data_IF_471711835151
#
_entry.id   IF_471711835151
#
_cell.length_a   1.000
_cell.length_b   1.000
_cell.length_c   1.000
_cell.angle_alpha   90.00
_cell.angle_beta   90.00
_cell.angle_gamma   90.00
#
_symmetry.space_group_name_H-M   'P 1'
#
loop_
_entity.id
_entity.type
_entity.pdbx_description
1 polymer ?
#
# COMPACT_ATOMS: atom_id res chain seq x y z
N UNK A 1 15.77 0.40 -9.41
CA UNK A 1 14.57 0.98 -8.89
C UNK A 1 13.76 0.18 -8.18
N UNK A 2 13.71 1.22 -6.65
CA UNK A 2 12.55 0.40 -5.69
C UNK A 2 11.49 0.37 -5.37
N UNK A 3 10.32 -0.29 -5.28
CA UNK A 3 9.08 -0.34 -5.71
C UNK A 3 8.20 -0.79 -3.93
N UNK A 4 7.77 0.22 -3.59
CA UNK A 4 6.98 -0.42 -2.40
C UNK A 4 5.31 -0.54 -2.51
N UNK A 5 5.21 -1.69 -2.48
CA UNK A 5 3.37 -2.19 -2.74
C UNK A 5 3.03 -2.10 -1.39
N UNK A 6 1.71 -1.79 -0.88
CA UNK A 6 1.48 -1.66 -0.10
C UNK A 6 -0.52 -2.39 -0.38
N UNK A 7 -0.62 -3.19 0.54
CA UNK A 7 -2.06 -3.47 1.24
C UNK A 7 -2.70 -2.71 2.66
N UNK A 8 -3.43 -1.43 1.66
CA UNK A 8 -3.80 -0.87 3.36
C UNK A 8 -4.51 -1.87 4.59
N UNK A 9 -5.03 -0.89 5.04
CA UNK A 9 -5.83 -1.78 6.71
C UNK A 9 -7.23 -1.57 5.90
N UNK A 10 -8.90 -2.90 5.77
CA UNK A 10 -9.33 -2.79 5.93
C UNK A 10 -10.23 -2.60 6.95
N UNK A 11 -9.64 -3.37 8.21
CA UNK A 11 -10.92 -3.49 8.90
C UNK A 11 -10.78 -2.10 9.80
N UNK A 12 -11.73 -1.58 10.37
CA UNK A 12 -11.86 -0.45 10.87
C UNK A 12 -12.24 -1.58 12.51
N UNK A 13 -12.03 -2.11 12.94
CA UNK A 13 -11.93 -2.75 14.04
C UNK A 13 -9.89 -2.41 14.82
N UNK A 14 -9.72 -2.40 16.22
CA UNK A 14 -8.57 -2.24 16.38
C UNK A 14 -7.27 -2.85 15.75
N UNK A 15 -6.37 -2.93 15.57
CA UNK A 15 -5.32 -3.33 14.80
C UNK A 15 -5.12 -4.60 15.59
N UNK A 16 -4.66 -5.52 15.34
CA UNK A 16 -4.64 -7.02 16.05
C UNK A 16 -3.64 -8.05 15.04
N UNK A 17 -2.52 -8.02 15.28
CA UNK A 17 -1.54 -8.58 14.10
C UNK A 17 -2.01 -9.94 14.07
N UNK A 18 -1.75 -10.14 12.97
CA UNK A 18 -2.31 -11.72 12.45
C UNK A 18 -3.67 -11.81 12.02
N UNK A 19 -4.28 -10.67 12.27
CA UNK A 19 -6.21 -11.37 12.76
C UNK A 19 -6.46 -11.23 10.69
N UNK A 20 -7.29 -12.23 10.46
CA UNK A 20 -7.84 -12.17 9.22
C UNK A 20 -6.34 -11.78 8.30
N UNK A 21 -5.08 -12.23 8.06
CA UNK A 21 -3.92 -12.47 7.62
C UNK A 21 -4.25 -13.57 6.48
N UNK A 22 -4.58 -12.54 5.19
CA UNK A 22 -4.57 -13.31 3.60
C UNK A 22 -3.50 -12.57 3.21
N UNK A 23 -2.68 -13.58 2.73
CA UNK A 23 -1.79 -13.19 1.55
C UNK A 23 -2.13 -12.33 0.39
N UNK A 24 -1.82 -10.93 0.52
CA UNK A 24 -2.32 -10.31 -0.75
C UNK A 24 -1.78 -10.46 -2.08
N UNK A 25 -2.72 -11.89 -2.62
CA UNK A 25 -2.23 -12.80 -3.58
C UNK A 25 -2.20 -11.52 -4.98
N UNK A 26 -2.99 -11.00 -5.35
CA UNK A 26 -2.50 -9.75 -6.42
C UNK A 26 -1.75 -9.17 -6.39
N UNK A 27 -1.28 -8.61 -4.84
CA UNK A 27 0.16 -7.91 -4.95
C UNK A 27 1.04 -8.64 -4.83
N UNK A 28 0.86 -9.87 -4.50
CA UNK A 28 2.44 -10.98 -4.92
C UNK A 28 2.48 -11.11 -6.14
N UNK A 29 1.68 -11.31 -7.01
CA UNK A 29 1.63 -11.68 -8.29
C UNK A 29 2.46 -9.93 -9.03
N UNK A 30 2.19 -9.09 -8.47
CA UNK A 30 2.84 -8.31 -9.07
C UNK A 30 4.30 -7.58 -8.78
N UNK A 31 4.35 -8.07 -7.60
CA UNK A 31 5.82 -7.80 -7.00
C UNK A 31 6.99 -9.31 -7.15
N UNK A 32 6.06 -10.80 -7.84
CA UNK A 32 7.06 -11.64 -8.54
C UNK A 32 7.39 -11.05 -10.14
N UNK A 33 6.71 -10.55 -11.03
CA UNK A 33 6.38 -10.05 -12.37
C UNK A 33 7.97 -9.44 -11.98
N UNK A 34 7.78 -7.85 -10.68
CA UNK A 34 8.48 -6.50 -10.80
C UNK A 34 9.88 -7.33 -10.62
N UNK A 35 9.80 -8.57 -9.68
CA UNK A 35 11.47 -8.83 -9.44
C UNK A 35 11.72 -9.37 -10.62
N UNK A 36 11.07 -10.56 -11.64
CA UNK A 36 12.01 -10.89 -12.51
C UNK A 36 12.35 -10.13 -13.23
N UNK A 37 11.45 -8.80 -13.50
CA UNK A 37 12.28 -7.73 -14.52
C UNK A 37 13.47 -7.00 -13.83
N UNK A 38 14.00 -7.02 -12.61
CA UNK A 38 14.89 -6.69 -12.11
C UNK A 38 14.76 -5.58 -11.13
N UNK A 39 13.40 -5.54 -10.71
CA UNK A 39 12.95 -4.18 -9.52
C UNK A 39 12.91 -4.93 -8.24
N UNK A 40 13.51 -4.02 -7.43
CA UNK A 40 13.73 -4.20 -5.90
C UNK A 40 11.85 -3.58 -5.39
N UNK A 41 11.62 -4.80 -5.39
CA UNK A 41 10.09 -4.72 -4.71
C UNK A 41 10.00 -4.89 -2.99
N UNK A 42 9.67 -4.26 -2.33
CA UNK A 42 8.76 -4.65 -0.86
C UNK A 42 7.16 -4.58 -1.01
N UNK A 43 6.93 -5.57 -0.64
CA UNK A 43 5.39 -5.76 -0.37
C UNK A 43 5.11 -5.32 1.48
N UNK A 44 3.96 -4.49 1.56
CA UNK A 44 3.79 -4.19 3.43
C UNK A 44 2.43 -4.43 3.58
N UNK A 45 2.11 -5.34 3.63
CA UNK A 45 0.83 -5.86 4.13
C UNK A 45 0.70 -5.26 5.55
N UNK A 46 -0.22 -4.18 5.16
CA UNK A 46 -0.60 -3.36 6.23
C UNK A 46 -2.27 -3.92 7.11
N UNK A 47 -2.49 -4.86 6.67
CA UNK A 47 -3.80 -5.43 7.13
C UNK A 47 -3.01 -6.64 7.93
N UNK A 48 -1.78 -7.39 8.26
CA UNK A 48 -1.31 -8.29 8.85
C UNK A 48 -0.26 -7.31 9.72
N UNK A 49 0.37 -6.06 9.09
CA UNK A 49 1.44 -5.92 10.28
C UNK A 49 0.65 -4.68 10.91
N UNK A 50 -0.75 -4.14 10.74
CA UNK A 50 -1.13 -3.86 11.95
C UNK A 50 -0.36 -2.04 12.24
N UNK A 51 0.05 -1.60 11.26
CA UNK A 51 0.98 -0.30 11.46
C UNK A 51 0.21 0.90 11.62
N UNK A 52 0.03 1.71 13.09
CA UNK A 52 -0.92 2.83 13.12
C UNK A 52 -0.01 3.58 12.59
N UNK A 53 -0.95 5.00 12.23
CA UNK A 53 -0.68 6.41 11.63
C UNK A 53 0.85 6.96 11.74
N UNK A 54 1.59 6.48 12.97
CA UNK A 54 2.47 7.16 13.35
C UNK A 54 3.59 6.14 12.70
N UNK A 55 3.30 5.12 13.32
CA UNK A 55 4.60 3.54 12.75
C UNK A 55 4.73 3.59 11.18
N UNK A 56 3.87 3.84 10.03
CA UNK A 56 3.48 3.83 9.12
C UNK A 56 4.40 5.09 8.43
N UNK A 57 4.09 6.53 9.20
CA UNK A 57 4.92 7.68 8.83
C UNK A 57 6.55 7.22 9.10
N UNK A 58 6.66 6.69 9.80
CA UNK A 58 7.88 6.32 10.09
C UNK A 58 8.57 5.67 9.36
N UNK A 59 7.77 4.05 8.71
CA UNK A 59 8.15 2.97 7.95
C UNK A 59 8.53 4.03 6.46
N UNK A 60 7.82 4.85 6.53
CA UNK A 60 7.96 5.82 4.71
C UNK A 60 8.18 6.69 5.38
N UNK A 61 9.42 7.61 6.26
CA UNK A 61 10.06 8.42 6.31
C UNK A 61 11.25 7.71 6.02
N UNK A 62 11.93 6.74 6.88
CA UNK A 62 12.89 6.12 6.98
C UNK A 62 13.43 5.24 5.97
N UNK A 63 12.41 5.02 4.65
CA UNK A 63 12.86 3.74 3.29
C UNK A 63 12.79 4.70 2.51
N UNK A 64 13.84 4.96 1.27
CA UNK A 64 14.00 5.65 -0.15
C UNK A 64 13.28 4.15 -1.21
N UNK A 65 11.81 4.62 -1.44
CA UNK A 65 11.20 4.22 -2.46
C UNK A 65 11.06 4.90 -3.79
N UNK A 66 11.50 4.48 -4.67
CA UNK A 66 11.00 5.62 -6.41
C UNK A 66 9.66 5.37 -6.60
N UNK A 67 8.99 4.59 -5.99
CA UNK A 67 7.60 3.97 -6.64
C UNK A 67 6.79 3.46 -5.26
N UNK A 68 5.14 4.04 -5.37
CA UNK A 68 4.57 3.50 -4.42
C UNK A 68 3.11 3.12 -5.07
N UNK A 69 3.15 1.47 -5.11
CA UNK A 69 1.43 1.19 -5.44
C UNK A 69 0.86 0.93 -3.72
N UNK A 70 -0.46 1.27 -4.32
CA UNK A 70 -1.24 0.97 -3.15
C UNK A 70 -2.51 0.42 -3.80
N UNK A 71 -2.40 -1.29 -3.52
CA UNK A 71 -4.05 -1.58 -3.51
C UNK A 71 -5.65 -1.07 -2.76
N UNK A 72 -6.41 -0.71 -3.13
CA UNK A 72 -7.73 -0.01 -3.00
C UNK A 72 -8.98 -0.40 -2.85
N UNK A 73 -9.79 -0.39 -2.43
CA UNK A 73 -11.45 -0.92 -1.78
C UNK A 73 -11.91 0.30 -1.92
N UNK A 74 -13.34 -0.53 -2.09
CA UNK A 74 -14.21 1.13 -1.66
C UNK A 74 -14.34 1.37 -0.06
N UNK A 75 -14.77 0.67 0.87
CA UNK A 75 -14.30 0.69 1.91
C UNK A 75 -13.39 1.37 2.82
N UNK A 76 -12.44 0.95 1.42
CA UNK A 76 -10.51 1.88 2.30
C UNK A 76 -10.23 3.39 1.53
N UNK A 77 -11.33 4.12 0.56
CA UNK A 77 -10.76 4.90 0.47
C UNK A 77 -10.66 6.07 1.27
N UNK A 78 -11.39 6.45 2.67
CA UNK A 78 -10.69 7.45 3.46
C UNK A 78 -9.03 7.28 3.70
N UNK A 79 -8.91 5.43 3.82
CA UNK A 79 -7.35 5.39 4.15
C UNK A 79 -6.42 6.09 3.18
N UNK A 80 -6.80 4.87 2.11
CA UNK A 80 -6.06 5.51 0.34
C UNK A 80 -5.36 6.85 0.67
N UNK A 81 -7.05 7.65 0.36
CA UNK A 81 -6.99 9.41 0.13
C UNK A 81 -5.65 9.69 1.32
N UNK A 82 -5.62 9.36 2.46
CA UNK A 82 -4.82 9.87 3.84
C UNK A 82 -3.25 9.36 3.84
N UNK A 83 -3.14 8.47 3.45
CA UNK A 83 -1.93 7.30 2.58
C UNK A 83 -1.42 8.25 2.06
N UNK A 84 -1.74 8.32 0.48
CA UNK A 84 -1.47 8.64 -0.38
C UNK A 84 -1.00 10.57 -0.10
N UNK A 85 -1.84 11.48 0.38
CA UNK A 85 -1.20 12.40 0.87
C UNK A 85 0.00 12.74 2.15
N UNK A 86 -0.39 11.53 2.56
CA UNK A 86 0.94 11.59 3.87
C UNK A 86 1.92 10.94 2.64
N UNK A 87 2.26 10.10 1.61
CA UNK A 87 3.41 9.61 0.79
C UNK A 87 3.70 11.02 0.26
N UNK A 88 3.24 11.85 -0.37
CA UNK A 88 3.28 12.92 -1.18
C UNK A 88 4.30 13.98 -0.27
N UNK A 89 3.86 14.04 0.88
CA UNK A 89 4.11 15.22 1.51
C UNK A 89 5.78 14.60 1.88
N UNK A 90 5.81 13.47 2.29
CA UNK A 90 7.73 12.91 2.68
C UNK A 90 8.53 12.66 1.67
N UNK A 91 7.76 12.29 0.49
CA UNK A 91 8.59 11.72 -0.66
C UNK A 91 8.39 12.28 -2.22
N UNK A 92 7.10 12.83 -2.06
CA UNK A 92 6.62 13.46 -3.16
C UNK A 92 7.21 12.29 -4.67
N UNK A 93 6.69 11.42 -4.40
CA UNK A 93 6.79 9.83 -5.45
C UNK A 93 5.83 9.62 -6.17
N UNK A 94 5.76 9.37 -7.67
CA UNK A 94 4.66 8.71 -8.08
C UNK A 94 3.93 7.99 -7.22
N UNK A 95 2.68 7.61 -7.26
CA UNK A 95 1.89 6.91 -6.32
C UNK A 95 1.00 6.35 -7.30
N UNK A 96 0.76 4.87 -7.27
CA UNK A 96 -0.20 4.11 -8.27
C UNK A 96 -1.49 3.72 -7.57
N UNK A 97 -2.54 3.80 -8.12
CA UNK A 97 -3.70 3.13 -7.42
C UNK A 97 -4.08 2.32 -8.07
N UNK A 98 -4.54 0.64 -7.34
CA UNK A 98 -4.41 -0.38 -7.98
C UNK A 98 -6.00 -1.01 -7.59
N UNK A 99 -6.60 -2.19 -7.68
CA UNK A 99 -7.44 -2.78 -7.27
C UNK A 99 -9.02 -2.47 -7.44
N UNK A 100 -9.83 -2.66 -6.72
CA UNK A 100 -10.89 -2.66 -7.44
C UNK A 100 -11.42 -1.17 -7.39
N UNK A 101 -10.95 -0.07 -6.28
CA UNK A 101 -11.46 1.00 -6.41
C UNK A 101 -10.36 1.67 -7.39
N UNK A 102 -9.36 1.66 -7.53
CA UNK A 102 -8.44 1.85 -8.60
C UNK A 102 -9.16 1.37 -9.99
N UNK A 103 -9.88 0.44 -10.29
CA UNK A 103 -9.91 0.16 -11.74
C UNK A 103 -11.20 0.57 -11.82
N UNK A 104 -12.32 0.34 -11.10
CA UNK A 104 -14.02 0.26 -11.43
C UNK A 104 -14.54 1.84 -10.80
N UNK A 105 -14.01 2.28 -10.03
CA UNK A 105 -14.04 3.95 -9.90
C UNK A 105 -13.07 4.94 -9.95
N UNK A 106 -11.97 4.83 -11.08
CA UNK A 106 -10.96 5.86 -11.38
C UNK A 106 -11.07 7.23 -11.07
N UNK A 107 -12.56 7.72 -11.68
CA UNK A 107 -13.03 8.77 -11.54
C UNK A 107 -13.12 9.42 -10.12
N UNK A 108 -13.42 8.66 -9.64
CA UNK A 108 -13.26 9.42 -7.73
C UNK A 108 -12.31 9.30 -7.19
N UNK A 109 -10.89 8.90 -7.69
CA UNK A 109 -9.49 8.84 -7.03
C UNK A 109 -8.48 9.40 -7.60
#
# INVERSE_FOLDING_TARGET
>A
MKILLINPMASRKPPVKGRGAHFPIGLGLIAATLNEHGFSVTVLDNETECLNKYELREFISSSEYDVYGISAMAPQYSYVKGLSRMIKELKNRPIILGGPLGTYSYEAV
#
